data_IF_890132502006
#
_entry.id   IF_890132502006
#
_cell.length_a   1.000
_cell.length_b   1.000
_cell.length_c   1.000
_cell.angle_alpha   90.00
_cell.angle_beta   90.00
_cell.angle_gamma   90.00
#
_symmetry.space_group_name_H-M   'P 1'
#
loop_
_entity.id
_entity.type
_entity.pdbx_description
1 polymer ?
#
# COMPACT_ATOMS: atom_id res chain seq x y z
N UNK A 1 7.25 -6.53 15.60
CA UNK A 1 6.59 -5.29 15.12
C UNK A 1 6.95 -4.51 13.78
N UNK A 2 6.68 -3.80 12.75
CA UNK A 2 6.07 -4.23 11.52
C UNK A 2 8.23 -3.60 11.14
N UNK A 3 9.04 -2.75 11.70
CA UNK A 3 10.12 -2.79 11.31
C UNK A 3 11.29 -3.88 11.36
N UNK A 4 10.80 -4.85 12.37
CA UNK A 4 11.30 -6.37 12.12
C UNK A 4 11.06 -6.91 11.04
N UNK A 5 10.00 -7.40 10.87
CA UNK A 5 9.62 -8.25 9.98
C UNK A 5 9.89 -7.34 8.78
N UNK A 6 9.80 -6.27 8.25
CA UNK A 6 10.49 -5.19 7.01
C UNK A 6 12.10 -5.72 6.83
N UNK A 7 12.98 -5.91 8.31
CA UNK A 7 14.58 -5.78 8.22
C UNK A 7 14.61 -7.72 7.54
N UNK A 8 14.00 -8.30 8.12
CA UNK A 8 14.10 -9.67 7.92
C UNK A 8 13.71 -9.81 6.60
N UNK A 9 12.89 -9.29 5.64
CA UNK A 9 12.18 -9.82 4.25
C UNK A 9 13.35 -9.10 3.29
N UNK A 10 13.93 -8.06 3.69
CA UNK A 10 15.22 -7.14 3.54
C UNK A 10 15.84 -8.34 3.11
N UNK A 11 16.72 -8.58 4.39
CA UNK A 11 18.04 -9.58 4.40
C UNK A 11 17.66 -10.79 3.32
N UNK A 12 16.85 -11.30 3.30
CA UNK A 12 16.52 -12.58 3.27
C UNK A 12 15.97 -12.78 1.27
N UNK A 13 15.72 -11.56 0.83
CA UNK A 13 15.55 -11.01 -0.51
C UNK A 13 14.31 -11.32 -0.72
N UNK A 14 13.33 -11.02 0.51
CA UNK A 14 11.81 -11.38 0.06
C UNK A 14 11.38 -10.63 -0.77
N UNK A 15 10.80 -10.98 -2.44
CA UNK A 15 9.74 -10.10 -2.66
C UNK A 15 8.02 -10.23 -2.38
N UNK A 16 8.02 -8.94 -1.65
CA UNK A 16 6.41 -8.50 -1.24
C UNK A 16 6.33 -6.68 -1.79
N UNK A 17 4.96 -6.80 -2.47
CA UNK A 17 3.92 -5.86 -3.12
C UNK A 17 3.65 -4.64 -2.37
N UNK A 18 4.01 -4.90 -0.38
CA UNK A 18 3.60 -3.94 0.49
C UNK A 18 4.13 -4.34 1.87
N UNK A 19 3.62 -3.98 2.42
CA UNK A 19 3.80 -4.26 4.05
C UNK A 19 3.25 -5.05 4.77
N UNK A 20 1.79 -5.00 4.11
CA UNK A 20 0.92 -5.96 4.83
C UNK A 20 1.85 -7.49 4.77
N UNK A 21 1.93 -7.83 3.45
CA UNK A 21 2.23 -9.02 3.09
C UNK A 21 3.35 -10.09 3.37
N UNK A 22 4.40 -8.79 4.16
CA UNK A 22 5.76 -8.62 4.72
C UNK A 22 4.97 -9.04 6.28
N UNK A 23 3.99 -8.49 6.88
CA UNK A 23 3.85 -8.61 8.34
C UNK A 23 2.71 -10.20 7.74
N UNK A 24 2.01 -10.36 7.62
CA UNK A 24 1.66 -11.66 7.13
C UNK A 24 2.39 -12.75 6.76
N UNK A 25 3.82 -12.39 5.98
CA UNK A 25 4.64 -14.13 5.82
C UNK A 25 5.64 -13.89 6.74
N UNK A 26 5.27 -12.78 7.89
CA UNK A 26 6.44 -12.74 9.07
C UNK A 26 5.46 -13.06 10.08
N UNK A 27 4.46 -13.69 9.74
CA UNK A 27 3.50 -14.54 11.44
C UNK A 27 2.31 -13.60 11.53
N UNK A 28 2.73 -12.36 11.44
CA UNK A 28 1.97 -11.33 11.94
C UNK A 28 0.40 -11.17 11.69
N UNK A 29 -0.34 -10.04 12.36
CA UNK A 29 -2.12 -9.96 12.17
C UNK A 29 -1.88 -8.88 11.37
N UNK A 30 -2.63 -9.10 10.16
CA UNK A 30 -3.27 -7.75 9.54
C UNK A 30 -4.45 -7.65 9.67
N UNK A 31 -5.38 -5.91 10.09
CA UNK A 31 -6.74 -6.17 9.64
C UNK A 31 -6.79 -5.08 8.77
N UNK A 32 -7.83 -5.50 7.72
CA UNK A 32 -8.22 -4.45 6.46
C UNK A 32 -9.49 -3.75 7.19
N UNK A 33 -9.03 -2.04 6.60
CA UNK A 33 -10.47 -1.15 7.43
C UNK A 33 -10.82 -1.06 5.88
N UNK A 34 -12.27 -0.22 5.51
CA UNK A 34 -12.77 0.30 4.38
C UNK A 34 -11.71 1.62 4.21
N UNK A 35 -11.46 1.45 2.72
CA UNK A 35 -10.61 2.14 2.13
C UNK A 35 -11.59 3.17 1.36
N UNK A 36 -11.31 4.46 0.88
CA UNK A 36 -12.16 5.57 -0.03
C UNK A 36 -11.02 5.42 -1.72
N UNK A 37 -12.69 5.03 -2.29
CA UNK A 37 -11.97 4.91 -3.67
C UNK A 37 -11.34 6.27 -4.46
N UNK A 38 -11.28 7.17 -3.51
CA UNK A 38 -10.32 8.72 -4.12
C UNK A 38 -9.05 8.71 -3.23
N UNK A 39 -8.43 7.59 -2.73
CA UNK A 39 -7.55 7.03 -2.19
C UNK A 39 -6.55 6.23 -3.28
N UNK A 40 -6.83 6.88 -4.41
CA UNK A 40 -6.09 6.20 -5.93
C UNK A 40 -4.66 5.86 -5.85
N UNK A 41 -3.88 5.10 -6.32
CA UNK A 41 -2.24 4.90 -6.75
C UNK A 41 -2.33 5.48 -8.31
N UNK A 42 -1.45 6.61 -8.78
CA UNK A 42 -1.55 6.80 -9.54
C UNK A 42 -0.05 6.08 -10.53
N UNK A 43 -0.76 4.92 -11.26
CA UNK A 43 0.11 4.28 -12.03
C UNK A 43 0.01 4.95 -13.69
N UNK A 44 -0.97 4.91 -14.39
CA UNK A 44 -0.99 5.53 -15.44
C UNK A 44 -1.20 7.00 -15.83
N UNK A 45 -1.37 7.14 -16.86
CA UNK A 45 -1.62 8.80 -17.69
C UNK A 45 -3.33 8.93 -17.42
N UNK A 46 -4.13 7.59 -17.57
CA UNK A 46 -4.94 7.94 -17.50
C UNK A 46 -5.80 8.08 -15.62
N UNK A 47 -5.07 7.43 -14.67
CA UNK A 47 -5.38 7.98 -13.50
C UNK A 47 -4.76 9.23 -13.22
N UNK A 48 -4.06 9.83 -13.64
CA UNK A 48 -3.70 11.43 -13.39
C UNK A 48 -4.94 12.15 -13.68
N UNK A 49 -5.31 11.85 -14.85
CA UNK A 49 -6.75 12.70 -15.04
C UNK A 49 -7.44 12.33 -14.18
N UNK A 50 -7.38 11.46 -13.81
CA UNK A 50 -8.69 11.17 -12.36
C UNK A 50 -8.63 11.73 -11.18
N UNK A 51 -7.05 11.73 -10.62
CA UNK A 51 -7.38 12.16 -9.55
C UNK A 51 -6.63 13.70 -9.67
N UNK A 52 -6.57 14.32 -10.34
CA UNK A 52 -6.99 16.00 -11.09
C UNK A 52 -8.33 16.39 -10.46
N UNK A 53 -9.13 15.44 -11.28
CA UNK A 53 -11.30 15.38 -10.75
C UNK A 53 -11.08 15.43 -9.25
N UNK A 54 -10.66 14.24 -8.72
CA UNK A 54 -10.71 13.86 -7.71
C UNK A 54 -10.39 15.61 -6.51
N UNK A 55 -8.84 16.05 -6.75
CA UNK A 55 -8.94 17.15 -6.18
C UNK A 55 -9.50 18.41 -6.12
N UNK A 56 -9.98 18.40 -7.54
CA UNK A 56 -10.91 19.60 -7.34
C UNK A 56 -12.28 19.55 -6.83
N UNK A 57 -12.83 18.22 -6.38
CA UNK A 57 -14.36 17.72 -5.56
C UNK A 57 -13.52 18.04 -4.41
N UNK A 58 -12.61 17.65 -3.58
CA UNK A 58 -11.78 17.38 -2.23
C UNK A 58 -12.22 19.32 -1.73
N UNK A 59 -11.64 20.00 -2.60
CA UNK A 59 -11.64 21.44 -2.89
C UNK A 59 -13.05 22.01 -1.67
#
# INVERSE_FOLDING_TARGET
MIISALQRAFNLGLYATDDAGIVEWNGGEVVVVSGEETNLKITTSLDFKLAEIIAEEIK
#
